data_IF_496189944851
#
_entry.id   IF_496189944851
#
_cell.length_a   1.000
_cell.length_b   1.000
_cell.length_c   1.000
_cell.angle_alpha   90.00
_cell.angle_beta   90.00
_cell.angle_gamma   90.00
#
_symmetry.space_group_name_H-M   'P 1'
#
loop_
_entity.id
_entity.type
_entity.pdbx_description
1 polymer ?
#
# COMPACT_ATOMS: atom_id res chain seq x y z
N UNK A 1 -1.16 -61.17 53.45
CA UNK A 1 -1.95 -60.28 52.68
C UNK A 1 -1.84 -59.32 51.70
N UNK A 2 -0.34 -59.04 52.13
CA UNK A 2 -0.15 -57.51 51.61
C UNK A 2 0.57 -57.74 50.18
N UNK A 3 0.94 -58.95 49.79
CA UNK A 3 2.32 -58.76 48.79
C UNK A 3 0.94 -59.47 47.13
N UNK A 4 0.11 -59.59 47.32
CA UNK A 4 -0.81 -59.91 46.57
C UNK A 4 -1.46 -58.84 46.12
N UNK A 5 -1.67 -58.12 47.20
CA UNK A 5 -2.12 -56.33 46.93
C UNK A 5 -1.15 -55.44 46.40
N UNK A 6 -0.29 -55.29 46.67
CA UNK A 6 0.90 -54.56 45.64
C UNK A 6 1.33 -54.96 44.34
N UNK A 7 0.70 -56.75 43.96
CA UNK A 7 1.27 -57.20 42.53
C UNK A 7 -0.36 -56.75 42.15
N UNK A 8 -1.43 -56.60 42.67
CA UNK A 8 -2.25 -56.05 41.89
C UNK A 8 -2.53 -54.79 41.57
N UNK A 9 -2.32 -54.57 42.30
CA UNK A 9 -2.02 -52.24 42.05
C UNK A 9 -0.98 -52.44 41.06
N UNK A 10 0.28 -53.08 41.08
CA UNK A 10 1.19 -52.47 39.96
C UNK A 10 0.79 -53.07 38.59
N UNK A 11 -0.01 -54.40 38.32
CA UNK A 11 -0.77 -54.72 37.33
C UNK A 11 -1.81 -53.58 36.79
N UNK A 12 -2.60 -53.31 37.74
CA UNK A 12 -3.26 -52.21 37.30
C UNK A 12 -2.82 -50.84 36.74
N UNK A 13 -1.77 -50.29 37.45
CA UNK A 13 -0.93 -49.30 37.11
C UNK A 13 0.11 -49.40 35.59
N UNK A 14 0.80 -50.81 35.27
CA UNK A 14 0.89 -50.54 34.28
C UNK A 14 0.20 -50.64 32.84
N UNK A 15 -1.22 -51.59 33.38
CA UNK A 15 -2.17 -51.38 31.89
C UNK A 15 -2.94 -50.23 32.20
N UNK A 16 -3.14 -49.21 33.11
CA UNK A 16 -3.43 -47.58 33.15
C UNK A 16 -2.10 -46.81 32.33
N UNK A 17 -1.04 -46.82 32.14
CA UNK A 17 0.17 -46.72 31.44
C UNK A 17 0.26 -46.83 30.02
N UNK A 18 0.00 -48.09 30.24
CA UNK A 18 -0.53 -48.94 28.55
C UNK A 18 -1.50 -48.03 27.79
N UNK A 19 -2.31 -47.89 28.65
CA UNK A 19 -3.66 -47.44 27.64
C UNK A 19 -3.86 -46.08 27.54
N UNK A 20 -2.77 -45.50 28.49
CA UNK A 20 -2.40 -43.93 28.54
C UNK A 20 -1.21 -43.57 27.59
N UNK A 21 -0.15 -44.58 27.19
CA UNK A 21 0.59 -45.03 25.91
C UNK A 21 -0.34 -45.11 24.61
N UNK A 22 -1.76 -45.76 24.79
CA UNK A 22 -2.73 -46.55 23.59
C UNK A 22 -3.08 -44.72 22.79
N UNK A 23 -3.75 -44.32 24.11
CA UNK A 23 -4.46 -43.02 23.96
C UNK A 23 -3.79 -41.71 23.07
N UNK A 24 -2.28 -41.42 23.54
CA UNK A 24 -1.35 -41.01 23.27
C UNK A 24 -0.91 -41.24 21.78
N UNK A 25 -0.56 -42.10 21.22
CA UNK A 25 -0.09 -42.74 20.22
C UNK A 25 -1.09 -42.26 18.60
N UNK A 26 -2.45 -42.20 18.96
CA UNK A 26 -3.25 -41.39 17.73
C UNK A 26 -3.64 -40.00 17.58
N UNK A 27 -2.48 -39.26 17.74
CA UNK A 27 -2.48 -37.51 16.66
C UNK A 27 -3.22 -37.84 15.72
N UNK A 28 -4.59 -37.75 15.32
CA UNK A 28 -5.59 -38.19 14.19
C UNK A 28 -5.00 -37.07 13.09
N UNK A 29 -4.52 -37.69 12.01
CA UNK A 29 -3.78 -36.92 10.89
C UNK A 29 -4.76 -35.95 10.56
N UNK A 30 -4.96 -34.60 10.67
CA UNK A 30 -5.97 -33.73 10.44
C UNK A 30 -5.41 -33.20 8.88
N UNK A 31 -4.85 -33.23 8.43
CA UNK A 31 -4.14 -32.52 7.13
C UNK A 31 -3.71 -33.88 5.97
N UNK A 32 -3.56 -33.59 4.53
CA UNK A 32 -3.42 -34.19 4.07
C UNK A 32 -2.61 -32.98 2.54
N UNK A 33 -1.62 -33.60 2.16
CA UNK A 33 -1.16 -32.84 0.89
C UNK A 33 -0.98 -33.65 -0.21
N UNK A 34 -1.74 -32.97 -1.32
CA UNK A 34 -1.97 -33.29 -2.86
C UNK A 34 -0.91 -32.61 -3.73
N UNK A 35 -0.21 -33.54 -4.55
CA UNK A 35 1.06 -33.17 -5.34
C UNK A 35 0.95 -32.97 -6.78
N UNK A 36 0.96 -31.63 -7.33
CA UNK A 36 0.49 -31.69 -9.01
C UNK A 36 2.41 -31.68 -9.84
N UNK A 37 2.18 -32.79 -10.92
CA UNK A 37 3.61 -32.73 -11.85
C UNK A 37 3.49 -31.93 -13.13
N UNK A 38 4.47 -31.72 -13.73
CA UNK A 38 4.80 -30.93 -14.86
C UNK A 38 4.34 -31.87 -15.99
N UNK A 39 3.72 -31.81 -17.41
CA UNK A 39 4.06 -33.06 -18.15
C UNK A 39 5.27 -33.72 -18.16
N UNK A 40 6.42 -33.59 -17.96
CA UNK A 40 7.62 -34.24 -18.28
C UNK A 40 7.87 -35.07 -16.66
N UNK A 41 6.95 -34.68 -15.27
CA UNK A 41 7.23 -35.78 -13.96
C UNK A 41 7.77 -34.50 -12.95
N UNK A 42 8.31 -33.53 -13.56
CA UNK A 42 9.41 -32.29 -12.23
C UNK A 42 8.25 -31.99 -11.21
N UNK A 43 8.01 -32.07 -9.42
CA UNK A 43 7.04 -32.10 -9.21
C UNK A 43 6.51 -30.37 -9.00
N UNK A 44 5.49 -29.88 -9.56
CA UNK A 44 4.86 -28.89 -9.98
C UNK A 44 4.33 -27.91 -8.43
N UNK A 45 3.67 -28.66 -7.49
CA UNK A 45 3.34 -28.04 -6.27
C UNK A 45 3.07 -28.85 -5.34
N UNK A 46 2.58 -28.66 -4.09
CA UNK A 46 2.52 -28.87 -2.88
C UNK A 46 1.40 -28.36 -2.06
N UNK A 47 0.15 -28.98 -2.39
CA UNK A 47 -1.27 -28.12 -2.35
C UNK A 47 -1.52 -28.98 -0.76
N UNK A 48 -1.89 -28.54 0.46
CA UNK A 48 -2.29 -29.10 1.86
C UNK A 48 -3.82 -28.90 1.69
N UNK A 49 -4.60 -29.96 2.06
CA UNK A 49 -5.74 -29.82 2.68
C UNK A 49 -6.32 -30.23 3.73
N UNK A 50 -7.19 -29.96 4.57
CA UNK A 50 -8.06 -30.27 5.63
C UNK A 50 -8.74 -31.55 5.21
N UNK A 51 -8.57 -32.55 5.77
CA UNK A 51 -9.31 -34.18 5.73
C UNK A 51 -10.90 -34.01 5.86
N UNK A 52 -11.50 -33.24 7.09
CA UNK A 52 -12.47 -33.26 7.72
C UNK A 52 -13.47 -32.13 6.45
N UNK A 53 -12.95 -31.26 5.68
CA UNK A 53 -14.03 -30.63 4.70
C UNK A 53 -12.89 -29.93 3.10
N UNK A 54 -11.77 -31.03 3.21
CA UNK A 54 -11.18 -30.56 1.72
C UNK A 54 -10.75 -29.10 1.69
N UNK A 55 -11.06 -28.55 2.56
CA UNK A 55 -10.42 -27.07 2.68
C UNK A 55 -8.86 -26.84 2.10
N UNK A 56 -8.31 -25.95 1.21
CA UNK A 56 -7.20 -25.61 1.39
C UNK A 56 -6.66 -24.86 3.00
N UNK A 57 -5.47 -26.11 3.67
CA UNK A 57 -5.18 -25.53 4.75
C UNK A 57 -3.80 -25.71 5.37
N UNK A 58 -2.80 -24.84 5.64
CA UNK A 58 -1.55 -25.27 5.63
C UNK A 58 -0.22 -24.23 4.75
N UNK A 59 0.81 -24.81 4.98
CA UNK A 59 1.74 -24.44 3.60
C UNK A 59 1.68 -25.05 2.04
N UNK A 60 0.91 -24.18 1.34
CA UNK A 60 0.96 -23.99 0.18
C UNK A 60 2.55 -24.00 -0.47
N UNK A 61 3.24 -25.00 -1.21
CA UNK A 61 4.46 -24.40 -2.50
C UNK A 61 3.87 -24.62 -3.52
N UNK A 62 4.42 -24.10 -4.29
CA UNK A 62 4.98 -24.56 -5.77
C UNK A 62 6.64 -23.97 -5.95
N UNK A 63 6.92 -24.49 -7.47
CA UNK A 63 8.48 -25.12 -7.77
C UNK A 63 7.99 -24.71 -9.30
N UNK A 64 9.30 -24.09 -9.47
CA UNK A 64 10.09 -24.28 -10.87
C UNK A 64 10.50 -25.41 -11.34
N UNK A 65 10.55 -26.08 -12.64
CA UNK A 65 11.06 -27.08 -13.27
C UNK A 65 12.68 -27.30 -12.83
N UNK A 66 13.03 -26.61 -12.87
CA UNK A 66 14.01 -27.37 -12.16
C UNK A 66 14.38 -27.54 -10.70
N UNK A 67 12.95 -27.90 -10.15
CA UNK A 67 13.03 -28.14 -8.95
C UNK A 67 12.57 -27.27 -7.60
N UNK A 68 13.22 -26.17 -7.99
CA UNK A 68 13.53 -24.72 -7.12
C UNK A 68 12.08 -24.36 -6.69
N UNK A 69 12.22 -24.34 -5.00
CA UNK A 69 11.16 -23.17 -4.97
C UNK A 69 10.87 -22.30 -5.35
N UNK A 70 9.74 -21.92 -5.61
CA UNK A 70 9.19 -20.94 -6.46
C UNK A 70 8.42 -19.80 -5.69
N UNK A 71 7.31 -20.79 -5.04
CA UNK A 71 6.79 -20.16 -3.86
C UNK A 71 6.20 -20.56 -2.91
N UNK A 72 5.86 -19.99 -1.48
CA UNK A 72 5.26 -20.49 0.16
C UNK A 72 4.32 -19.62 -0.08
N UNK A 73 3.29 -20.14 0.56
CA UNK A 73 1.96 -19.16 0.80
C UNK A 73 1.45 -20.02 2.31
N UNK A 74 1.16 -19.45 3.16
CA UNK A 74 0.34 -19.98 4.45
C UNK A 74 -1.14 -19.56 4.10
N UNK A 75 -1.55 -20.78 3.95
CA UNK A 75 -3.31 -20.74 3.72
C UNK A 75 -3.76 -20.84 4.82
N UNK A 76 -5.17 -20.41 5.47
CA UNK A 76 -6.47 -20.87 6.38
C UNK A 76 -7.53 -20.84 6.24
N UNK A 77 -8.27 -21.92 6.05
CA UNK A 77 -9.36 -22.20 5.40
C UNK A 77 -9.85 -21.98 4.04
N UNK A 78 -8.68 -21.70 3.55
CA UNK A 78 -8.58 -21.80 1.76
C UNK A 78 -8.53 -20.07 1.29
N UNK A 79 -8.15 -18.87 2.89
CA UNK A 79 -7.42 -18.04 2.26
C UNK A 79 -6.31 -18.05 2.64
N UNK A 80 -5.25 -16.88 2.14
CA UNK A 80 -4.14 -16.77 2.40
C UNK A 80 -4.11 -15.86 3.47
N UNK A 81 -3.00 -16.07 4.40
CA UNK A 81 -3.03 -15.66 5.65
C UNK A 81 -1.34 -15.32 6.35
N UNK A 82 -1.21 -14.31 7.47
CA UNK A 82 -0.03 -14.08 7.65
C UNK A 82 1.36 -13.48 6.61
N UNK A 83 2.09 -14.37 5.80
CA UNK A 83 2.97 -14.10 4.65
C UNK A 83 3.12 -14.86 3.46
N UNK A 84 3.67 -14.62 2.55
CA UNK A 84 4.05 -15.50 1.23
C UNK A 84 5.51 -14.71 0.70
N UNK A 85 6.55 -15.82 0.03
CA UNK A 85 7.29 -15.91 -0.47
C UNK A 85 7.18 -16.26 -1.97
N UNK A 86 8.08 -15.79 -2.34
CA UNK A 86 8.45 -15.91 -4.24
C UNK A 86 9.69 -15.75 -4.04
N UNK A 87 10.72 -16.72 -4.89
CA UNK A 87 11.87 -16.31 -4.86
C UNK A 87 12.20 -16.70 -6.73
N UNK A 88 13.22 -16.29 -7.21
CA UNK A 88 13.93 -16.44 -8.07
C UNK A 88 14.06 -17.81 -9.03
N UNK A 89 14.08 -18.26 -9.85
CA UNK A 89 14.62 -19.46 -10.39
C UNK A 89 16.05 -20.05 -9.98
N UNK A 90 16.51 -18.89 -9.53
CA UNK A 90 17.94 -19.13 -9.03
C UNK A 90 18.00 -19.17 -7.57
N UNK A 91 16.97 -19.30 -7.18
CA UNK A 91 16.72 -19.67 -5.47
C UNK A 91 16.83 -18.45 -4.60
N UNK A 92 17.04 -17.41 -4.65
CA UNK A 92 17.25 -16.37 -4.14
C UNK A 92 15.60 -15.88 -3.73
N UNK A 93 15.42 -14.82 -2.78
CA UNK A 93 14.51 -14.31 -2.77
C UNK A 93 14.20 -13.44 -3.93
N UNK A 94 12.75 -13.41 -3.59
CA UNK A 94 12.44 -12.30 -5.66
C UNK A 94 11.12 -11.56 -4.41
N UNK A 95 10.48 -11.62 -3.68
CA UNK A 95 9.03 -11.06 -3.12
C UNK A 95 8.73 -12.03 -1.94
N UNK A 96 8.56 -10.94 -0.87
CA UNK A 96 8.38 -10.77 0.56
C UNK A 96 6.95 -10.53 0.51
N UNK A 97 5.78 -11.01 0.96
CA UNK A 97 4.36 -10.74 1.48
C UNK A 97 4.22 -10.71 2.82
N UNK A 98 3.89 -9.41 3.95
CA UNK A 98 3.07 -9.88 5.34
C UNK A 98 2.01 -9.25 5.91
N UNK A 99 0.97 -9.90 5.56
CA UNK A 99 -0.50 -9.32 6.16
C UNK A 99 0.21 -9.18 7.27
N UNK A 100 -1.05 -7.77 8.15
CA UNK A 100 -1.10 -7.25 9.27
C UNK A 100 -2.82 -6.54 9.10
N UNK A 101 -3.55 -6.91 9.35
CA UNK A 101 -5.24 -6.40 10.02
C UNK A 101 -5.59 -6.52 8.45
N UNK A 102 -5.72 -5.08 7.81
CA UNK A 102 -6.25 -4.52 6.41
C UNK A 102 -5.15 -4.58 5.43
N UNK A 103 -4.21 -4.16 6.28
CA UNK A 103 -3.09 -4.05 5.21
C UNK A 103 -2.01 -5.22 4.20
N UNK A 104 -1.66 -5.18 3.83
CA UNK A 104 -0.59 -6.20 2.77
C UNK A 104 0.45 -4.98 2.46
N UNK A 105 1.58 -5.78 2.96
CA UNK A 105 3.11 -4.87 2.76
C UNK A 105 4.13 -6.07 2.08
N UNK A 106 4.05 -5.68 0.78
CA UNK A 106 4.93 -6.30 -0.08
C UNK A 106 6.63 -5.53 -0.28
N UNK A 107 7.15 -6.14 -0.19
CA UNK A 107 8.92 -6.24 -0.52
C UNK A 107 9.30 -6.95 -1.25
N UNK A 108 10.48 -6.20 -2.55
CA UNK A 108 10.47 -7.09 -3.83
C UNK A 108 12.24 -6.94 -3.90
N UNK A 109 12.93 -7.91 -4.29
CA UNK A 109 14.22 -7.84 -3.76
C UNK A 109 15.26 -8.19 -5.19
N UNK A 110 16.53 -7.75 -5.17
CA UNK A 110 17.34 -8.06 -6.49
C UNK A 110 17.83 -9.61 -6.15
N UNK A 111 18.16 -10.24 -7.23
CA UNK A 111 19.03 -11.39 -6.90
C UNK A 111 20.41 -11.39 -6.00
N UNK A 112 21.06 -9.59 -5.66
CA UNK A 112 22.16 -9.94 -4.64
C UNK A 112 21.22 -10.05 -2.95
N UNK A 113 19.68 -9.60 -2.89
CA UNK A 113 19.55 -9.99 -1.61
C UNK A 113 18.69 -8.08 -1.44
N UNK A 114 19.38 -7.66 -2.02
CA UNK A 114 19.01 -5.82 -1.87
C UNK A 114 17.53 -5.70 -2.09
N UNK A 115 16.78 -4.77 -1.36
CA UNK A 115 15.26 -3.99 -1.45
C UNK A 115 15.31 -3.40 -2.42
N UNK A 116 14.90 -4.21 -3.38
CA UNK A 116 14.41 -3.16 -4.69
C UNK A 116 13.15 -2.54 -4.69
N UNK A 117 12.07 -2.48 -4.32
CA UNK A 117 11.39 -2.19 -4.03
C UNK A 117 10.17 -2.22 -2.58
N UNK A 118 9.58 -1.27 -1.92
CA UNK A 118 8.57 -1.75 -0.93
C UNK A 118 6.73 -0.86 -0.98
N UNK A 119 6.14 -1.26 -0.82
CA UNK A 119 4.92 -1.18 -1.39
C UNK A 119 3.60 -1.47 -0.19
N UNK A 120 2.86 -0.90 -0.02
CA UNK A 120 1.27 -1.01 0.63
C UNK A 120 0.13 -1.10 0.61
N UNK A 121 -0.33 -2.33 0.30
CA UNK A 121 -1.84 -2.57 -0.11
C UNK A 121 -2.92 -2.76 0.84
N UNK A 122 -4.12 -2.17 0.97
CA UNK A 122 -5.26 -2.57 1.30
C UNK A 122 -5.74 -3.81 1.10
N UNK A 123 -6.10 -5.10 2.05
CA UNK A 123 -5.99 -6.44 1.28
C UNK A 123 -7.39 -6.48 1.31
N UNK A 124 -8.24 -6.18 0.18
CA UNK A 124 -9.24 -5.92 -1.09
C UNK A 124 -9.12 -7.16 -1.62
N UNK A 125 -10.53 -7.87 -2.76
CA UNK A 125 -10.08 -8.19 -3.96
C UNK A 125 -10.58 -7.48 -5.00
N UNK A 126 -9.57 -7.00 -5.91
CA UNK A 126 -7.90 -7.12 -5.92
C UNK A 126 -7.45 -6.59 -4.68
N UNK A 127 -6.12 -6.60 -4.08
CA UNK A 127 -5.76 -5.64 -3.22
C UNK A 127 -5.51 -4.59 -3.78
N UNK A 128 -5.89 -3.45 -3.14
CA UNK A 128 -5.51 -1.65 -3.76
C UNK A 128 -4.44 -1.07 -3.14
N UNK A 129 -3.65 -0.37 -3.89
CA UNK A 129 -2.36 -0.15 -3.69
C UNK A 129 -2.53 1.10 -2.87
N UNK A 130 -2.02 1.54 -1.46
CA UNK A 130 -2.13 2.79 -0.53
C UNK A 130 -0.70 3.23 -0.02
N UNK A 131 -1.08 4.41 0.73
CA UNK A 131 0.13 4.71 1.27
C UNK A 131 1.40 4.78 0.71
N UNK A 132 2.27 4.88 1.07
CA UNK A 132 3.71 5.52 0.34
C UNK A 132 4.40 3.97 -0.19
N UNK A 133 4.67 4.08 -1.52
CA UNK A 133 5.53 2.93 -2.00
C UNK A 133 6.82 3.64 -2.81
N UNK A 134 8.04 2.52 -2.52
CA UNK A 134 9.17 3.19 -2.32
C UNK A 134 9.89 1.95 -4.07
N UNK A 135 10.75 2.51 -5.04
CA UNK A 135 11.67 1.86 -5.64
C UNK A 135 12.93 2.72 -5.33
N UNK A 136 14.02 1.67 -5.31
CA UNK A 136 15.23 1.57 -5.12
C UNK A 136 16.41 0.95 -5.95
N UNK A 137 17.86 1.42 -5.58
CA UNK A 137 18.58 1.45 -7.11
C UNK A 137 19.33 0.33 -6.26
N UNK A 138 19.76 -0.50 -6.97
CA UNK A 138 20.69 -1.70 -6.82
C UNK A 138 21.75 -1.17 -5.52
N UNK A 139 22.50 -0.09 -5.82
CA UNK A 139 23.37 0.55 -4.32
C UNK A 139 22.45 0.77 -2.93
N UNK A 140 21.21 0.65 -3.40
CA UNK A 140 20.58 0.89 -2.12
C UNK A 140 19.89 1.79 -1.91
N UNK A 141 19.90 3.10 -2.82
CA UNK A 141 19.57 4.41 -2.79
C UNK A 141 17.76 4.40 -3.26
N UNK A 142 16.98 5.22 -2.67
CA UNK A 142 15.63 5.34 -3.11
C UNK A 142 15.53 6.17 -4.41
N UNK A 143 15.09 5.99 -5.61
CA UNK A 143 15.02 6.52 -6.84
C UNK A 143 13.65 6.90 -6.98
N UNK A 144 12.51 6.53 -6.66
CA UNK A 144 11.12 6.93 -6.40
C UNK A 144 10.44 6.61 -5.23
N UNK A 145 9.55 8.07 -4.53
CA UNK A 145 8.69 7.34 -3.43
C UNK A 145 7.52 8.05 -4.25
N UNK A 146 6.76 7.20 -4.34
CA UNK A 146 4.78 7.19 -4.86
C UNK A 146 3.90 7.25 -3.58
N UNK A 147 2.98 7.83 -3.78
CA UNK A 147 1.82 8.02 -2.69
C UNK A 147 1.00 7.38 -3.84
N UNK A 148 0.21 6.11 -2.78
CA UNK A 148 -1.22 5.62 -3.75
C UNK A 148 -2.48 6.27 -2.84
N UNK A 149 -3.47 6.89 -3.07
CA UNK A 149 -5.13 7.02 -2.08
C UNK A 149 -5.88 6.38 -2.47
N UNK A 150 -6.64 5.90 -1.91
CA UNK A 150 -7.42 5.21 -2.28
C UNK A 150 -8.90 6.24 -2.51
N UNK A 151 -9.01 5.95 -4.43
CA UNK A 151 -9.94 7.57 -4.28
C UNK A 151 -11.27 6.63 -4.98
N UNK A 152 -12.73 6.51 -4.35
CA UNK A 152 -13.72 6.16 -4.71
C UNK A 152 -13.20 4.28 -5.08
N UNK A 153 -12.87 3.36 -3.99
CA UNK A 153 -12.24 2.75 -4.16
C UNK A 153 -11.33 2.15 -5.12
N UNK A 154 -10.31 2.90 -5.66
CA UNK A 154 -9.44 2.41 -6.59
C UNK A 154 -8.14 2.94 -6.15
N UNK A 155 -6.88 2.52 -6.14
CA UNK A 155 -5.46 3.08 -6.10
C UNK A 155 -5.40 4.27 -7.27
N UNK A 156 -4.96 5.25 -6.54
CA UNK A 156 -5.13 6.67 -7.46
C UNK A 156 -3.42 6.81 -7.16
N UNK A 157 -2.16 6.76 -7.85
CA UNK A 157 -1.27 7.68 -7.57
C UNK A 157 -1.32 9.30 -7.67
N UNK A 158 -1.15 9.29 -6.45
CA UNK A 158 -1.17 10.91 -6.03
C UNK A 158 -0.09 11.60 -6.48
N UNK A 159 0.96 11.69 -5.26
CA UNK A 159 2.04 12.86 -5.71
C UNK A 159 3.50 11.16 -6.30
N UNK A 160 4.81 11.84 -6.57
CA UNK A 160 5.57 11.16 -6.89
C UNK A 160 6.81 12.27 -6.51
N UNK A 161 7.69 11.75 -5.93
CA UNK A 161 9.07 12.00 -6.21
C UNK A 161 10.24 11.20 -6.63
N UNK A 162 10.70 12.03 -7.89
CA UNK A 162 12.01 11.00 -8.19
C UNK A 162 13.44 11.35 -7.28
N UNK A 163 14.10 10.52 -7.23
CA UNK A 163 15.45 10.96 -6.33
C UNK A 163 16.82 10.95 -7.75
N UNK A 164 17.47 12.18 -7.65
CA UNK A 164 19.05 11.54 -7.99
C UNK A 164 19.95 10.53 -7.18
N UNK A 165 21.26 9.99 -8.11
CA UNK A 165 21.88 9.13 -7.20
C UNK A 165 22.35 9.75 -5.62
N UNK A 166 22.34 11.25 -5.29
CA UNK A 166 22.49 11.59 -3.66
C UNK A 166 21.40 11.24 -3.05
N UNK A 167 20.37 11.04 -3.57
CA UNK A 167 18.89 10.88 -2.74
C UNK A 167 17.76 11.69 -2.70
N UNK A 168 18.53 13.16 -3.34
CA UNK A 168 17.48 14.66 -3.60
C UNK A 168 16.71 14.77 -4.22
N UNK A 169 15.84 14.92 -3.77
CA UNK A 169 14.66 15.32 -4.62
C UNK A 169 14.71 15.97 -6.30
N UNK A 170 14.19 15.08 -7.18
CA UNK A 170 14.38 16.16 -8.70
C UNK A 170 13.38 16.80 -8.81
N UNK A 171 13.08 18.02 -8.71
CA UNK A 171 11.73 18.76 -9.12
C UNK A 171 11.22 17.81 -10.59
N UNK A 172 11.51 18.57 -11.38
CA UNK A 172 11.51 18.47 -12.90
C UNK A 172 10.44 17.16 -13.19
N UNK A 173 11.54 16.22 -12.80
CA UNK A 173 11.06 14.80 -13.13
C UNK A 173 9.88 13.93 -11.36
N UNK A 174 9.25 15.09 -10.55
CA UNK A 174 8.52 14.98 -9.78
C UNK A 174 7.46 15.83 -9.45
N UNK A 175 6.12 15.83 -9.13
CA UNK A 175 4.87 16.23 -8.78
C UNK A 175 4.76 15.84 -7.37
N UNK A 176 4.30 16.72 -6.61
CA UNK A 176 4.12 16.77 -5.14
C UNK A 176 3.73 18.30 -4.64
N UNK A 177 3.35 18.47 -3.73
CA UNK A 177 3.08 19.62 -3.18
C UNK A 177 3.91 19.25 -1.22
N UNK A 178 4.07 20.78 -0.98
CA UNK A 178 4.52 20.95 0.70
C UNK A 178 3.76 22.45 1.09
N UNK A 179 2.82 21.54 2.45
CA UNK A 179 2.57 22.90 3.12
C UNK A 179 3.58 23.39 4.35
N UNK A 180 4.01 24.33 4.20
CA UNK A 180 5.12 25.20 5.03
C UNK A 180 4.37 26.02 5.77
N UNK A 181 4.59 25.84 7.58
CA UNK A 181 4.04 27.00 8.41
C UNK A 181 5.56 27.11 9.26
N UNK A 182 5.77 28.39 9.45
CA UNK A 182 6.88 29.57 10.10
C UNK A 182 6.13 30.70 10.44
N UNK A 183 6.73 31.47 12.09
CA UNK A 183 6.30 31.98 13.23
C UNK A 183 7.05 32.67 12.19
N UNK A 184 6.22 34.31 11.83
CA UNK A 184 6.35 35.87 11.89
C UNK A 184 7.31 36.33 13.05
N UNK A 185 8.59 36.70 12.95
CA UNK A 185 9.38 37.39 14.20
C UNK A 185 8.23 38.38 14.85
N UNK A 186 8.48 38.38 15.76
CA UNK A 186 7.85 39.74 16.84
C UNK A 186 6.91 39.62 16.74
N UNK A 187 5.66 38.68 16.01
CA UNK A 187 4.23 39.10 16.08
C UNK A 187 3.62 37.37 16.57
N UNK A 188 2.45 37.06 16.73
CA UNK A 188 1.63 35.76 17.22
C UNK A 188 1.08 35.24 16.00
N UNK A 189 1.39 35.64 14.87
CA UNK A 189 1.25 35.08 13.47
C UNK A 189 2.03 34.29 12.84
N UNK A 190 1.67 33.38 12.13
CA UNK A 190 2.28 32.48 10.76
C UNK A 190 1.79 32.98 9.71
N UNK A 191 3.11 32.24 8.65
CA UNK A 191 3.16 32.56 7.36
C UNK A 191 2.87 31.28 7.15
N UNK A 192 1.91 30.36 5.86
CA UNK A 192 1.60 28.93 5.59
C UNK A 192 2.41 29.63 4.30
N UNK A 193 2.84 28.51 3.59
CA UNK A 193 3.73 28.67 2.38
C UNK A 193 3.14 26.84 1.90
N UNK A 194 2.51 26.89 0.83
CA UNK A 194 1.80 26.12 -0.12
C UNK A 194 2.80 26.19 -1.20
N UNK A 195 3.53 25.41 -1.69
CA UNK A 195 4.17 24.92 -2.81
C UNK A 195 3.43 23.74 -3.30
N UNK A 196 3.18 24.01 -4.57
CA UNK A 196 2.82 22.56 -6.10
C UNK A 196 3.52 22.74 -6.99
N UNK A 197 4.39 21.17 -6.98
CA UNK A 197 5.00 21.09 -8.71
C UNK A 197 4.12 20.30 -9.11
N UNK A 198 3.32 20.55 -10.20
CA UNK A 198 2.33 19.47 -11.27
C UNK A 198 3.16 18.58 -12.52
N UNK A 199 2.24 17.74 -12.18
CA UNK A 199 2.66 16.45 -13.35
C UNK A 199 3.17 16.86 -14.43
N UNK A 200 2.18 18.12 -15.23
CA UNK A 200 2.18 18.44 -16.43
C UNK A 200 3.00 19.24 -16.71
N UNK A 201 4.02 19.73 -17.35
CA UNK A 201 4.52 21.00 -17.52
C UNK A 201 3.52 21.81 -18.14
N UNK A 202 3.46 22.88 -18.08
CA UNK A 202 2.55 24.35 -18.40
C UNK A 202 1.69 23.95 -18.37
N UNK A 203 1.05 22.89 -17.40
CA UNK A 203 -0.87 22.74 -17.03
C UNK A 203 -0.83 24.61 -16.04
N UNK A 204 -2.26 24.86 -16.51
CA UNK A 204 -2.79 25.57 -15.64
C UNK A 204 -3.04 25.23 -14.25
N UNK A 205 -2.82 25.48 -13.36
CA UNK A 205 -2.89 25.04 -11.85
C UNK A 205 -4.19 26.05 -11.34
N UNK A 206 -4.93 25.06 -10.17
CA UNK A 206 -5.35 25.68 -9.30
C UNK A 206 -5.69 24.69 -7.91
N UNK A 207 -5.49 25.23 -7.08
CA UNK A 207 -5.80 24.91 -5.20
C UNK A 207 -7.66 25.00 -5.27
N UNK A 208 -8.15 23.61 -5.26
CA UNK A 208 -9.58 23.61 -4.41
C UNK A 208 -9.66 23.00 -3.45
N UNK A 209 -10.54 23.25 -2.69
CA UNK A 209 -10.64 22.87 -1.19
C UNK A 209 -12.43 22.68 -0.95
N UNK A 210 -12.13 22.08 -0.09
CA UNK A 210 -13.73 21.76 0.67
C UNK A 210 -13.92 21.49 1.94
N UNK A 211 -15.15 21.97 2.72
CA UNK A 211 -15.25 21.42 4.20
C UNK A 211 -15.33 19.90 4.60
N UNK A 212 -16.54 19.63 4.15
CA UNK A 212 -17.26 18.53 3.98
C UNK A 212 -16.89 17.19 3.14
N UNK A 213 -15.78 17.04 2.78
CA UNK A 213 -15.11 15.85 1.69
C UNK A 213 -15.12 14.98 2.37
N UNK A 214 -15.67 13.78 2.08
CA UNK A 214 -15.55 12.58 1.93
C UNK A 214 -13.87 11.98 2.10
N UNK A 215 -13.47 10.64 3.29
CA UNK A 215 -11.78 10.44 3.26
C UNK A 215 -11.57 10.09 2.23
N UNK A 216 -12.13 9.37 1.07
CA UNK A 216 -11.88 8.76 -0.26
C UNK A 216 -12.36 10.06 -1.27
N UNK A 217 -12.88 11.42 -0.83
CA UNK A 217 -13.46 12.28 -2.34
C UNK A 217 -14.42 11.67 -2.67
N UNK A 218 -15.14 10.56 -2.76
CA UNK A 218 -16.38 10.21 -3.53
C UNK A 218 -17.26 11.34 -3.43
N UNK A 219 -17.43 12.28 -2.81
CA UNK A 219 -18.47 12.69 -2.89
C UNK A 219 -18.27 14.21 -3.59
N UNK A 220 -17.16 14.82 -4.45
CA UNK A 220 -16.51 15.82 -5.21
C UNK A 220 -17.71 16.15 -5.60
N UNK A 221 -19.09 15.54 -6.24
CA UNK A 221 -19.46 16.66 -7.43
C UNK A 221 -21.08 16.78 -6.05
N UNK A 222 -21.03 16.38 -5.04
CA UNK A 222 -21.99 16.95 -3.81
C UNK A 222 -21.96 17.40 -2.76
N UNK A 223 -20.93 18.18 -2.61
CA UNK A 223 -20.29 19.21 -1.86
C UNK A 223 -19.62 20.72 -2.24
N UNK A 224 -20.00 21.54 -1.55
CA UNK A 224 -19.00 23.11 -1.97
C UNK A 224 -17.88 22.84 -2.14
N UNK A 225 -17.26 23.29 -3.10
CA UNK A 225 -15.77 23.37 -3.20
C UNK A 225 -15.07 25.27 -3.34
N UNK A 226 -14.62 25.41 -3.38
CA UNK A 226 -14.06 27.08 -3.39
C UNK A 226 -12.43 26.80 -3.80
N UNK A 227 -12.11 27.66 -4.94
CA UNK A 227 -11.32 27.57 -5.63
C UNK A 227 -10.19 28.76 -5.40
N UNK A 228 -8.84 28.23 -5.31
CA UNK A 228 -7.51 29.80 -5.26
C UNK A 228 -6.68 29.02 -6.28
N UNK A 229 -6.73 30.44 -7.37
CA UNK A 229 -5.72 30.78 -8.18
C UNK A 229 -4.46 30.71 -7.30
N UNK A 230 -3.69 29.85 -7.99
CA UNK A 230 -1.91 29.49 -7.91
C UNK A 230 -1.20 31.37 -8.43
N UNK A 231 -0.26 31.34 -7.54
CA UNK A 231 0.89 32.16 -8.27
C UNK A 231 2.20 31.56 -8.52
N UNK A 232 1.98 31.25 -9.61
CA UNK A 232 3.40 30.31 -10.45
C UNK A 232 3.06 28.44 -9.62
N UNK A 233 3.97 28.20 -8.89
CA UNK A 233 3.88 27.09 -7.96
C UNK A 233 3.31 26.87 -7.16
N UNK A 234 3.20 28.60 -6.30
CA UNK A 234 2.96 28.75 -4.62
C UNK A 234 2.00 29.49 -4.54
N UNK A 235 1.48 29.26 -3.46
CA UNK A 235 0.06 30.02 -2.47
C UNK A 235 1.03 30.50 -1.34
N UNK A 236 1.07 31.67 -0.82
CA UNK A 236 1.38 32.43 0.25
C UNK A 236 0.20 32.89 1.01
N UNK A 237 -0.02 32.69 2.46
CA UNK A 237 -0.82 33.71 3.19
C UNK A 237 -0.43 34.14 4.96
N UNK A 238 -0.13 35.30 5.08
CA UNK A 238 0.38 35.81 6.56
C UNK A 238 -0.27 35.89 7.76
N UNK A 239 -1.91 36.14 7.47
CA UNK A 239 -2.61 36.13 8.52
C UNK A 239 -3.55 34.88 8.89
N UNK A 240 -2.28 33.71 9.50
CA UNK A 240 -2.61 33.19 10.37
C UNK A 240 -2.41 33.05 12.28
N UNK A 241 -3.96 33.07 12.92
CA UNK A 241 -3.59 33.32 13.92
C UNK A 241 -3.70 31.51 14.94
N UNK A 242 -3.76 31.44 15.70
CA UNK A 242 -3.05 29.63 16.40
C UNK A 242 -4.44 29.21 17.08
N UNK A 243 -5.70 28.60 15.77
CA UNK A 243 -6.48 27.69 16.12
C UNK A 243 -6.15 26.35 14.95
N UNK A 244 -6.31 25.04 15.28
CA UNK A 244 -5.84 23.67 14.69
C UNK A 244 -7.39 23.38 13.38
N UNK A 245 -6.88 24.23 11.98
CA UNK A 245 -8.12 23.47 11.10
C UNK A 245 -7.35 22.24 10.23
N UNK A 246 -7.90 21.39 9.66
CA UNK A 246 -7.93 20.37 8.65
C UNK A 246 -8.36 21.06 7.48
N UNK A 247 -7.09 21.25 6.69
CA UNK A 247 -7.87 21.60 5.43
C UNK A 247 -7.71 20.35 4.08
N UNK A 248 -8.53 20.51 3.29
CA UNK A 248 -9.03 18.73 2.78
C UNK A 248 -9.34 19.25 0.87
N UNK A 249 -8.63 18.73 0.15
CA UNK A 249 -9.33 19.36 -1.20
C UNK A 249 -7.80 18.65 -2.61
N UNK A 250 -7.76 19.07 -3.19
CA UNK A 250 -6.54 19.07 -4.46
C UNK A 250 -5.94 20.02 -5.52
N UNK A 251 -5.00 20.10 -5.82
CA UNK A 251 -4.48 20.95 -6.81
C UNK A 251 -5.42 19.72 -7.86
N UNK A 252 -5.45 21.07 -8.77
CA UNK A 252 -6.12 20.33 -10.23
C UNK A 252 -5.27 21.42 -11.04
N UNK A 253 -4.56 20.40 -12.29
CA UNK A 253 -4.00 20.46 -13.25
C UNK A 253 -4.98 20.85 -14.31
N UNK A 254 -4.87 21.39 -15.20
CA UNK A 254 -5.67 21.56 -16.59
C UNK A 254 -4.21 21.87 -17.31
N UNK A 255 -4.35 21.21 -18.84
CA UNK A 255 -3.59 21.19 -19.62
C UNK A 255 -4.31 20.77 -21.25
N UNK A 256 -4.48 21.63 -22.28
CA UNK A 256 -5.68 21.85 -23.32
C UNK A 256 -4.19 22.14 -24.55
N UNK A 257 -4.49 20.85 -25.39
CA UNK A 257 -3.63 21.25 -26.49
C UNK A 257 -4.56 20.72 -27.94
N UNK A 258 -3.87 21.78 -29.16
CA UNK A 258 -4.32 21.60 -30.62
C UNK A 258 -3.35 19.76 -30.74
N UNK A 259 -4.52 18.98 -31.41
CA UNK A 259 -4.53 17.61 -31.69
C UNK A 259 -4.20 17.95 -33.22
N UNK A 260 -5.74 18.43 -33.42
CA UNK A 260 -5.74 18.53 -34.91
C UNK A 260 -5.97 19.81 -35.66
N UNK A 261 -6.19 19.82 -36.67
CA UNK A 261 -7.12 21.25 -37.51
C UNK A 261 -7.97 20.49 -38.35
N UNK A 262 -9.12 20.94 -38.01
CA UNK A 262 -10.31 20.25 -38.87
C UNK A 262 -10.59 21.34 -40.06
N UNK A 263 -10.25 21.65 -41.66
CA UNK A 263 -10.46 22.26 -42.18
C UNK A 263 -9.69 23.84 -42.16
N UNK A 264 -10.26 25.05 -42.40
CA UNK A 264 -10.02 26.28 -41.98
C UNK A 264 -10.31 26.90 -40.48
N UNK A 265 -11.85 26.34 -40.48
CA UNK A 265 -12.12 27.14 -38.82
C UNK A 265 -12.25 26.12 -37.67
N UNK A 266 -11.37 24.94 -37.85
CA UNK A 266 -11.98 24.30 -36.49
C UNK A 266 -10.67 23.41 -36.24
N UNK A 267 -10.45 23.07 -35.08
CA UNK A 267 -9.57 22.46 -34.30
C UNK A 267 -9.91 21.58 -33.01
N UNK A 268 -9.66 20.31 -33.33
CA UNK A 268 -9.71 19.39 -32.18
C UNK A 268 -8.83 19.38 -30.93
N UNK A 269 -9.33 19.70 -29.73
CA UNK A 269 -8.34 20.03 -28.69
C UNK A 269 -8.00 18.75 -28.01
N UNK A 270 -7.18 18.41 -27.47
CA UNK A 270 -6.44 16.98 -26.26
C UNK A 270 -6.83 17.83 -24.77
N UNK A 271 -7.83 17.17 -24.22
CA UNK A 271 -7.72 17.88 -22.77
C UNK A 271 -7.14 16.80 -21.96
N UNK A 272 -6.14 16.93 -21.17
CA UNK A 272 -5.60 16.32 -20.23
C UNK A 272 -5.74 17.28 -18.26
N UNK A 273 -6.39 16.28 -17.70
CA UNK A 273 -6.85 16.79 -16.22
C UNK A 273 -5.77 15.81 -14.92
N UNK A 274 -5.62 16.37 -14.05
CA UNK A 274 -5.04 15.85 -12.91
C UNK A 274 -5.45 16.34 -11.35
N UNK A 275 -5.59 15.66 -10.42
CA UNK A 275 -6.39 15.77 -9.09
C UNK A 275 -5.08 15.33 -8.13
N UNK A 276 -4.40 16.55 -7.89
CA UNK A 276 -3.56 16.10 -6.76
C UNK A 276 -4.21 16.18 -5.16
N UNK A 277 -4.41 15.32 -4.59
CA UNK A 277 -5.28 15.20 -3.03
C UNK A 277 -4.38 15.47 -2.08
N UNK A 278 -4.87 16.81 -1.26
CA UNK A 278 -4.24 16.69 0.05
C UNK A 278 -4.99 16.56 1.37
N UNK A 279 -4.91 16.16 2.48
CA UNK A 279 -5.93 16.21 3.63
C UNK A 279 -4.52 16.69 5.04
N UNK A 280 -4.48 17.89 4.78
CA UNK A 280 -3.46 18.52 6.21
C UNK A 280 -3.94 19.31 7.41
N UNK A 281 -3.58 19.22 8.26
CA UNK A 281 -3.76 19.55 9.43
C UNK A 281 -2.90 21.00 9.06
N UNK A 282 -3.38 22.33 9.06
CA UNK A 282 -2.96 23.49 8.66
C UNK A 282 -3.08 24.30 9.94
N UNK A 283 -2.27 25.29 10.41
CA UNK A 283 -2.55 25.63 11.68
C UNK A 283 -3.17 27.32 10.79
N UNK A 284 -4.10 27.91 11.31
CA UNK A 284 -5.54 28.47 10.97
C UNK A 284 -5.87 29.73 11.94
N UNK A 285 -5.91 30.87 11.54
CA UNK A 285 -7.04 32.04 12.19
C UNK A 285 -8.29 31.94 11.90
N UNK A 286 -9.18 32.31 13.21
CA UNK A 286 -10.62 32.48 12.31
C UNK A 286 -10.95 33.51 11.63
N UNK A 287 -10.04 34.49 11.02
CA UNK A 287 -10.05 35.22 10.06
C UNK A 287 -9.24 35.07 8.73
N UNK A 288 -9.33 33.71 8.02
CA UNK A 288 -8.91 33.10 6.91
C UNK A 288 -10.33 32.88 6.49
N UNK A 289 -11.53 34.02 5.85
CA UNK A 289 -12.61 33.31 5.14
C UNK A 289 -11.32 33.67 3.88
N UNK A 290 -11.25 32.17 3.14
CA UNK A 290 -11.22 31.78 1.66
C UNK A 290 -12.35 32.46 0.97
N UNK A 291 -13.64 32.29 2.09
CA UNK A 291 -14.87 32.80 1.24
C UNK A 291 -15.10 34.29 1.39
N UNK A 292 -14.41 35.11 0.81
CA UNK A 292 -14.82 36.74 0.79
C UNK A 292 -13.81 37.72 -0.08
N UNK A 293 -14.61 37.29 -1.10
CA UNK A 293 -14.34 38.46 -2.50
C UNK A 293 -13.27 38.64 -3.23
N UNK A 294 -13.62 38.71 -4.82
CA UNK A 294 -13.11 38.76 -6.24
C UNK A 294 -13.80 37.91 -7.12
#
# INVERSE_FOLDING_TARGET
MGIINLLKQSKAVIILLVYAMILSSCQEKTHFVKRNYYPSGELLSEIPYKIADSIKDGIYKDFYKNGQLKQVIHIKNGVPVDSALKYYETGELHYKELRANDSIYGSYFYKNGDIAAKNKFLDTDPPLQIGMSYIYSKDGNVRDSMEYLNIGGKSYLNTRYHHNDLGEVVPDSSYFYEFKISKIRNTDRYRLRIYYIPSMKEAQMAMVIGEDLAEDFSNLNNVRLDTIVMDGNSIVTDNLKKPNRRLKGFFYEYLSRVKDTIGKDSITLEIMEKKTFFNETVKVSDSINILDKG
#
